data_IF_124696929416
#
_entry.id   IF_124696929416
#
_cell.length_a   1.000
_cell.length_b   1.000
_cell.length_c   1.000
_cell.angle_alpha   90.00
_cell.angle_beta   90.00
_cell.angle_gamma   90.00
#
_symmetry.space_group_name_H-M   'P 1'
#
loop_
_entity.id
_entity.type
_entity.pdbx_description
1 polymer ?
#
# COMPACT_ATOMS: atom_id res chain seq x y z
N UNK A 1 18.21 -34.06 -12.38
CA UNK A 1 19.61 -33.14 -12.61
C UNK A 1 19.35 -32.24 -13.78
N UNK A 2 19.70 -33.70 -15.37
CA UNK A 2 20.04 -33.17 -16.70
C UNK A 2 18.77 -32.31 -16.90
N UNK A 3 17.09 -32.59 -16.26
CA UNK A 3 15.92 -31.20 -17.26
C UNK A 3 15.69 -30.56 -16.23
N UNK A 4 16.84 -30.21 -15.10
CA UNK A 4 16.77 -28.95 -14.59
C UNK A 4 18.19 -28.04 -15.46
N UNK A 5 19.32 -28.40 -15.85
CA UNK A 5 20.23 -28.10 -16.70
C UNK A 5 19.55 -27.72 -17.66
N UNK A 6 18.73 -28.87 -18.98
CA UNK A 6 17.70 -28.63 -19.48
C UNK A 6 17.17 -27.31 -19.93
N UNK A 7 16.79 -27.25 -18.73
CA UNK A 7 15.70 -25.36 -18.54
C UNK A 7 16.55 -24.38 -18.95
N UNK A 8 16.00 -23.31 -19.58
CA UNK A 8 16.77 -22.14 -19.82
C UNK A 8 15.61 -21.05 -19.33
N UNK A 9 16.51 -20.14 -18.70
CA UNK A 9 17.75 -20.05 -18.01
C UNK A 9 17.81 -21.91 -17.08
N UNK A 10 19.22 -22.34 -16.72
CA UNK A 10 19.15 -23.08 -16.11
C UNK A 10 18.50 -23.72 -14.85
N UNK A 11 17.70 -24.14 -14.48
CA UNK A 11 16.94 -24.23 -12.91
C UNK A 11 17.95 -24.93 -11.87
N UNK A 12 18.29 -24.22 -10.94
CA UNK A 12 19.17 -24.61 -9.65
C UNK A 12 18.05 -25.67 -8.75
N UNK A 13 18.30 -26.42 -8.55
CA UNK A 13 17.41 -27.36 -7.42
C UNK A 13 18.21 -27.75 -6.25
N UNK A 14 17.71 -27.79 -4.57
CA UNK A 14 18.31 -28.41 -3.27
C UNK A 14 19.14 -30.31 -4.68
N UNK A 15 20.29 -30.71 -3.94
CA UNK A 15 20.45 -31.81 -4.02
C UNK A 15 19.09 -32.87 -3.69
N UNK A 16 19.34 -33.74 -4.02
CA UNK A 16 18.02 -34.86 -4.07
C UNK A 16 18.54 -35.74 -2.76
N UNK A 17 17.57 -35.66 -2.24
CA UNK A 17 17.55 -36.55 -1.06
C UNK A 17 16.65 -37.58 -0.82
N UNK A 18 17.53 -38.96 -0.10
CA UNK A 18 16.60 -40.58 -0.22
C UNK A 18 16.21 -40.27 0.88
N UNK A 19 14.97 -40.70 0.86
CA UNK A 19 13.70 -41.28 1.95
C UNK A 19 13.25 -42.93 2.05
N UNK A 20 12.99 -43.73 2.81
CA UNK A 20 12.93 -44.98 3.12
C UNK A 20 10.91 -44.53 3.86
N UNK A 21 10.72 -45.48 2.62
CA UNK A 21 9.03 -46.10 3.10
C UNK A 21 8.81 -47.21 2.57
N UNK A 22 8.56 -47.80 3.56
CA UNK A 22 8.55 -49.34 4.06
C UNK A 22 9.65 -49.77 3.57
N UNK A 23 9.73 -50.98 2.48
CA UNK A 23 10.83 -51.30 1.84
C UNK A 23 11.80 -50.76 1.16
N UNK A 24 10.97 -50.01 0.24
CA UNK A 24 11.53 -48.87 -0.99
C UNK A 24 12.00 -47.62 -0.76
N UNK A 25 12.84 -47.90 -1.46
CA UNK A 25 13.97 -46.22 -0.95
C UNK A 25 13.49 -45.49 -2.46
N UNK A 26 13.30 -44.08 -1.60
CA UNK A 26 12.59 -42.99 -2.83
C UNK A 26 13.62 -42.03 -3.39
N UNK A 27 13.32 -41.40 -4.12
CA UNK A 27 14.50 -40.03 -4.31
C UNK A 27 13.74 -39.36 -4.42
N UNK A 28 13.34 -38.14 -3.51
CA UNK A 28 12.74 -36.70 -3.50
C UNK A 28 13.58 -35.63 -3.97
N UNK A 29 13.19 -34.81 -4.84
CA UNK A 29 13.49 -34.04 -5.81
C UNK A 29 12.56 -32.53 -5.39
N UNK A 30 13.11 -31.71 -4.88
CA UNK A 30 12.28 -30.27 -3.79
C UNK A 30 12.38 -29.19 -5.57
N UNK A 31 11.22 -28.58 -5.77
CA UNK A 31 11.30 -27.55 -6.54
C UNK A 31 11.22 -26.62 -5.43
N UNK A 32 11.76 -25.29 -5.30
CA UNK A 32 11.14 -24.16 -4.70
C UNK A 32 9.77 -23.61 -5.16
N UNK A 33 8.92 -23.24 -4.91
CA UNK A 33 8.16 -22.59 -5.05
C UNK A 33 8.46 -20.73 -5.05
N UNK A 34 7.79 -20.01 -6.10
CA UNK A 34 8.18 -18.77 -5.88
C UNK A 34 9.80 -18.57 -6.89
N UNK A 35 9.87 -19.21 -7.76
CA UNK A 35 11.41 -18.97 -8.50
C UNK A 35 11.09 -17.41 -9.01
N UNK A 36 12.22 -16.78 -9.47
CA UNK A 36 12.43 -15.25 -9.65
C UNK A 36 12.52 -15.02 -10.95
N UNK A 37 12.56 -16.20 -11.59
CA UNK A 37 12.99 -16.33 -13.48
C UNK A 37 11.71 -17.18 -13.91
N UNK A 38 11.60 -16.88 -15.27
CA UNK A 38 10.35 -17.49 -15.92
C UNK A 38 11.55 -18.26 -16.72
N UNK A 39 11.17 -20.32 -16.51
CA UNK A 39 11.83 -21.13 -17.35
C UNK A 39 11.11 -21.72 -18.42
N UNK A 40 11.87 -22.14 -19.11
CA UNK A 40 11.23 -22.96 -20.51
C UNK A 40 12.28 -24.13 -20.21
N UNK A 41 11.66 -25.09 -20.92
CA UNK A 41 11.99 -26.32 -21.32
C UNK A 41 12.07 -26.95 -22.82
N UNK A 42 13.19 -26.93 -23.05
CA UNK A 42 13.68 -26.92 -24.61
C UNK A 42 12.91 -26.04 -25.86
N UNK A 43 12.97 -24.19 -25.06
CA UNK A 43 12.41 -23.55 -25.97
C UNK A 43 10.65 -23.71 -25.72
N UNK A 44 10.22 -24.19 -24.84
CA UNK A 44 8.55 -24.58 -24.36
C UNK A 44 8.33 -23.79 -22.85
N UNK A 45 7.35 -23.17 -22.83
CA UNK A 45 7.22 -22.40 -21.24
C UNK A 45 5.70 -23.95 -21.19
N UNK A 46 6.16 -24.45 -19.89
CA UNK A 46 4.80 -25.50 -19.40
C UNK A 46 4.30 -25.22 -18.25
N UNK A 47 3.05 -25.63 -18.10
CA UNK A 47 2.53 -25.42 -16.59
C UNK A 47 1.93 -27.18 -16.60
N UNK A 48 2.22 -27.34 -15.27
CA UNK A 48 1.66 -28.49 -14.69
C UNK A 48 0.16 -28.43 -14.64
N UNK A 49 -0.59 -29.30 -14.93
CA UNK A 49 -2.24 -29.42 -14.89
C UNK A 49 -2.20 -30.91 -15.03
N UNK A 50 -2.98 -31.13 -13.61
CA UNK A 50 -3.18 -32.55 -12.91
C UNK A 50 -1.56 -33.32 -13.25
N UNK A 51 -2.26 -34.29 -14.17
CA UNK A 51 -0.88 -35.33 -14.36
C UNK A 51 -0.21 -34.97 -16.12
N UNK A 52 -0.76 -34.11 -16.39
CA UNK A 52 0.15 -33.34 -17.17
C UNK A 52 0.91 -32.12 -17.81
N UNK A 53 1.79 -31.83 -18.48
CA UNK A 53 2.03 -30.71 -18.42
C UNK A 53 1.69 -30.28 -20.08
N UNK A 54 1.39 -28.69 -19.54
CA UNK A 54 0.64 -28.49 -20.52
C UNK A 54 1.42 -27.21 -21.43
N UNK A 55 1.66 -27.07 -23.00
CA UNK A 55 1.95 -25.13 -22.84
C UNK A 55 0.90 -24.21 -22.58
N UNK A 56 1.90 -23.03 -21.98
CA UNK A 56 1.58 -22.00 -21.79
C UNK A 56 0.62 -21.11 -22.84
N UNK A 57 -0.47 -20.95 -22.75
CA UNK A 57 -1.49 -19.49 -23.55
C UNK A 57 -0.50 -18.56 -23.66
N UNK A 58 -0.11 -17.61 -24.70
CA UNK A 58 0.17 -16.29 -25.31
C UNK A 58 0.00 -15.32 -23.85
N UNK A 59 -1.23 -15.37 -23.66
CA UNK A 59 -1.25 -14.36 -22.53
C UNK A 59 -1.03 -14.85 -21.14
N UNK A 60 -1.18 -15.88 -21.24
CA UNK A 60 -1.08 -16.86 -19.95
C UNK A 60 0.67 -16.56 -19.67
N UNK A 61 1.07 -16.83 -20.39
CA UNK A 61 2.74 -16.64 -20.70
C UNK A 61 3.32 -15.06 -20.70
N UNK A 62 2.62 -13.89 -21.26
CA UNK A 62 3.00 -12.38 -20.71
C UNK A 62 2.43 -12.42 -19.18
N UNK A 63 1.45 -12.77 -19.00
CA UNK A 63 0.90 -12.24 -17.60
C UNK A 63 2.19 -12.97 -16.69
N UNK A 64 2.50 -14.32 -16.47
CA UNK A 64 3.90 -14.70 -16.01
C UNK A 64 4.77 -14.06 -16.33
N UNK A 65 5.41 -13.88 -17.64
CA UNK A 65 6.35 -12.61 -17.82
C UNK A 65 6.31 -11.37 -17.18
N UNK A 66 5.28 -10.65 -16.88
CA UNK A 66 5.32 -9.64 -16.42
C UNK A 66 4.99 -9.82 -14.71
N UNK A 67 4.75 -10.86 -14.18
CA UNK A 67 4.87 -10.99 -13.00
C UNK A 67 5.67 -11.63 -12.05
N UNK A 68 6.49 -12.08 -12.64
CA UNK A 68 8.17 -12.32 -12.68
C UNK A 68 9.09 -11.39 -12.88
N UNK A 69 8.63 -10.41 -13.62
CA UNK A 69 9.87 -8.96 -13.75
C UNK A 69 10.95 -9.16 -14.81
N UNK A 70 10.78 -10.95 -15.57
CA UNK A 70 11.11 -10.51 -16.75
C UNK A 70 10.70 -9.80 -18.32
N UNK A 71 10.04 -9.29 -17.73
CA UNK A 71 8.86 -8.53 -18.88
C UNK A 71 8.59 -7.08 -18.17
N UNK A 72 9.83 -5.79 -17.64
CA UNK A 72 9.19 -4.60 -17.08
C UNK A 72 8.56 -3.94 -17.90
N UNK A 73 7.29 -4.17 -17.41
CA UNK A 73 6.05 -3.17 -18.12
C UNK A 73 6.80 -1.27 -17.70
N UNK A 74 7.43 -0.60 -17.25
CA UNK A 74 7.28 0.04 -16.78
C UNK A 74 8.89 0.70 -18.01
N UNK A 75 9.48 -0.15 -18.73
CA UNK A 75 10.94 0.26 -19.66
C UNK A 75 9.80 0.04 -20.95
N UNK A 76 8.67 -0.58 -21.21
CA UNK A 76 8.08 -0.48 -22.25
C UNK A 76 7.72 0.93 -22.89
N UNK A 77 7.40 0.77 -24.25
CA UNK A 77 7.23 1.89 -25.02
C UNK A 77 5.66 2.27 -25.35
N UNK A 78 4.90 2.77 -25.00
CA UNK A 78 3.53 3.20 -25.57
C UNK A 78 3.38 3.32 -26.94
N UNK A 79 2.37 2.94 -27.52
CA UNK A 79 2.26 3.08 -28.87
C UNK A 79 2.12 4.78 -29.56
N UNK A 80 2.92 5.43 -30.10
CA UNK A 80 3.03 6.63 -30.59
C UNK A 80 3.15 7.82 -29.38
N UNK A 81 3.95 7.36 -28.77
CA UNK A 81 4.47 7.47 -27.62
C UNK A 81 5.52 8.65 -28.02
N UNK A 82 5.45 9.86 -27.68
CA UNK A 82 6.50 11.02 -28.12
C UNK A 82 7.34 11.85 -26.87
N UNK A 83 8.13 12.06 -27.43
CA UNK A 83 8.84 13.66 -26.61
C UNK A 83 8.46 14.29 -26.15
N UNK A 84 7.32 15.06 -26.95
CA UNK A 84 6.90 16.30 -26.09
C UNK A 84 5.67 15.94 -25.74
N UNK A 85 5.58 14.57 -25.53
CA UNK A 85 4.19 14.78 -24.31
C UNK A 85 5.32 14.75 -22.51
N UNK A 86 6.44 14.76 -22.85
CA UNK A 86 7.65 14.82 -21.75
C UNK A 86 7.39 16.42 -21.38
N UNK A 87 6.82 17.35 -19.88
CA UNK A 87 6.86 18.18 -19.38
C UNK A 87 8.70 18.41 -18.80
N UNK A 88 9.19 19.46 -19.72
CA UNK A 88 10.72 19.78 -19.64
C UNK A 88 10.86 20.31 -18.19
N UNK A 89 9.87 21.27 -17.49
CA UNK A 89 10.38 21.69 -16.21
C UNK A 89 10.13 20.76 -14.90
N UNK A 90 9.23 19.50 -15.06
CA UNK A 90 9.42 18.33 -14.57
C UNK A 90 10.84 17.59 -14.55
N UNK A 91 11.04 17.28 -15.65
CA UNK A 91 12.55 16.98 -15.77
C UNK A 91 13.90 18.26 -15.42
N UNK A 92 13.85 19.50 -15.56
CA UNK A 92 14.44 20.11 -15.43
C UNK A 92 15.16 20.30 -14.08
N UNK A 93 13.58 20.14 -12.75
CA UNK A 93 13.39 20.29 -11.53
C UNK A 93 14.25 18.74 -11.09
N UNK A 94 13.86 17.69 -11.76
CA UNK A 94 14.66 16.46 -11.35
C UNK A 94 16.35 16.45 -11.70
N UNK A 95 16.29 17.10 -12.80
CA UNK A 95 17.79 16.96 -13.19
C UNK A 95 18.64 17.66 -12.28
N UNK A 96 18.64 18.73 -11.78
CA UNK A 96 18.65 19.60 -10.64
C UNK A 96 19.44 18.87 -9.56
N UNK A 97 18.28 18.40 -9.27
CA UNK A 97 18.24 17.72 -7.92
C UNK A 97 19.29 16.31 -7.66
N UNK A 98 19.18 15.87 -9.02
CA UNK A 98 19.78 14.96 -9.25
C UNK A 98 21.69 15.04 -9.44
N UNK A 99 21.66 16.04 -10.24
CA UNK A 99 23.14 16.38 -9.78
C UNK A 99 23.50 17.09 -11.34
N UNK A 100 24.93 17.81 -11.32
CA UNK A 100 25.68 18.10 -12.58
C UNK A 100 25.34 17.25 -13.73
N UNK A 101 26.12 16.06 -13.76
CA UNK A 101 25.89 14.78 -14.68
C UNK A 101 24.54 15.17 -15.68
N UNK A 102 23.51 15.20 -14.43
CA UNK A 102 21.67 15.09 -14.81
C UNK A 102 22.06 16.20 -15.97
N UNK A 103 22.20 17.46 -15.32
CA UNK A 103 21.79 19.04 -15.81
C UNK A 103 22.42 19.12 -17.25
N UNK A 104 23.72 17.96 -17.34
CA UNK A 104 24.62 18.66 -18.62
C UNK A 104 24.02 17.91 -19.86
N UNK A 105 23.39 16.72 -19.51
CA UNK A 105 22.61 15.98 -20.47
C UNK A 105 22.09 15.10 -20.00
N UNK A 106 20.50 15.53 -19.83
CA UNK A 106 19.60 15.40 -19.20
C UNK A 106 18.36 13.99 -19.85
N UNK A 107 18.69 13.96 -21.01
CA UNK A 107 18.31 13.43 -22.37
C UNK A 107 19.12 11.50 -22.20
N UNK A 108 20.09 11.74 -21.96
CA UNK A 108 21.02 10.92 -21.43
C UNK A 108 21.24 9.91 -20.48
N UNK A 109 20.59 11.17 -18.93
CA UNK A 109 20.53 10.56 -18.23
C UNK A 109 19.06 10.13 -17.86
N UNK A 110 18.00 10.38 -18.48
CA UNK A 110 16.49 10.07 -18.12
C UNK A 110 16.85 8.34 -19.18
N UNK A 111 17.69 8.47 -20.24
CA UNK A 111 17.92 7.12 -21.07
C UNK A 111 18.26 6.23 -20.07
N UNK A 112 19.55 6.21 -18.92
CA UNK A 112 20.26 5.80 -18.07
C UNK A 112 19.23 5.39 -16.83
N UNK A 113 18.22 6.18 -16.80
CA UNK A 113 17.48 5.75 -15.76
C UNK A 113 15.92 5.07 -16.09
N UNK A 114 16.64 4.56 -17.26
CA UNK A 114 15.22 3.64 -18.06
C UNK A 114 14.10 4.59 -18.55
N UNK A 115 13.93 5.97 -18.19
CA UNK A 115 12.60 7.04 -18.84
C UNK A 115 12.86 7.09 -19.91
N UNK A 116 13.64 7.10 -20.50
CA UNK A 116 13.71 7.21 -22.67
C UNK A 116 14.59 5.48 -22.81
N UNK A 117 14.08 5.72 -24.29
CA UNK A 117 14.79 4.64 -25.02
C UNK A 117 15.24 5.23 -26.34
N UNK A 118 16.67 5.01 -26.51
CA UNK A 118 16.42 5.53 -28.43
C UNK A 118 15.75 4.59 -29.19
N UNK A 119 15.24 5.42 -30.25
CA UNK A 119 14.44 5.47 -31.11
C UNK A 119 15.11 4.10 -32.51
N UNK A 120 16.55 4.37 -32.56
CA UNK A 120 17.10 3.52 -33.30
C UNK A 120 17.62 2.36 -32.52
N UNK A 121 17.42 1.86 -31.55
CA UNK A 121 17.60 0.60 -30.61
C UNK A 121 17.00 -0.68 -31.20
N UNK A 122 15.73 -0.67 -31.72
CA UNK A 122 15.15 -1.48 -32.58
C UNK A 122 15.94 -2.42 -33.45
N UNK A 123 17.54 -2.58 -33.49
CA UNK A 123 17.82 -3.17 -33.91
C UNK A 123 19.47 -4.13 -32.81
N UNK A 124 18.91 -5.51 -33.29
CA UNK A 124 19.97 -6.70 -32.56
C UNK A 124 21.41 -5.81 -32.97
N UNK A 125 22.63 -5.22 -31.80
CA UNK A 125 23.35 -4.67 -31.50
C UNK A 125 24.30 -5.61 -32.16
N UNK A 126 24.75 -6.65 -32.88
CA UNK A 126 25.44 -7.42 -33.46
C UNK A 126 27.04 -6.85 -32.78
N UNK A 127 27.83 -8.01 -31.95
CA UNK A 127 29.01 -7.59 -31.93
C UNK A 127 29.48 -7.47 -33.20
N UNK A 128 30.52 -6.24 -33.05
CA UNK A 128 31.35 -5.76 -33.95
C UNK A 128 30.78 -4.56 -35.22
N UNK A 129 29.85 -3.83 -34.84
CA UNK A 129 29.41 -2.92 -35.80
C UNK A 129 29.95 -1.65 -34.85
N UNK A 130 30.59 -0.67 -35.82
CA UNK A 130 30.88 0.79 -35.31
C UNK A 130 30.33 0.95 -34.28
N UNK A 131 30.39 1.98 -33.98
CA UNK A 131 30.07 3.40 -33.33
C UNK A 131 29.00 4.09 -34.73
N UNK A 132 28.35 4.86 -34.37
CA UNK A 132 27.78 5.64 -35.37
C UNK A 132 28.49 7.27 -35.54
N UNK A 133 28.59 7.25 -36.49
CA UNK A 133 29.71 8.47 -37.03
C UNK A 133 29.27 9.64 -35.77
N UNK A 134 30.09 10.48 -35.43
CA UNK A 134 30.02 11.89 -34.52
C UNK A 134 29.07 12.92 -35.54
N UNK A 135 29.32 12.74 -36.25
CA UNK A 135 28.06 13.80 -37.45
C UNK A 135 26.49 13.27 -37.95
N UNK A 136 26.67 12.19 -37.25
CA UNK A 136 25.06 11.68 -37.76
C UNK A 136 24.31 12.38 -37.43
N UNK A 137 22.56 11.92 -37.57
CA UNK A 137 21.28 12.58 -37.25
C UNK A 137 21.11 12.58 -35.21
N UNK A 138 20.80 13.08 -34.50
CA UNK A 138 20.54 13.26 -33.52
C UNK A 138 19.79 12.31 -32.84
N UNK A 139 20.48 11.19 -31.83
CA UNK A 139 19.18 10.26 -31.44
C UNK A 139 17.96 10.54 -31.32
N UNK A 140 17.08 10.02 -31.65
CA UNK A 140 15.70 10.40 -31.40
C UNK A 140 15.17 9.62 -30.02
N UNK A 141 14.70 9.82 -29.23
CA UNK A 141 13.87 9.38 -27.98
C UNK A 141 13.01 9.06 -27.91
N UNK A 142 11.96 8.23 -26.93
CA UNK A 142 10.99 7.86 -26.97
C UNK A 142 10.68 7.66 -25.27
N UNK A 143 9.68 8.36 -24.53
CA UNK A 143 9.76 7.43 -23.77
C UNK A 143 9.26 6.62 -23.26
N UNK A 144 9.50 5.34 -22.20
CA UNK A 144 8.91 4.68 -22.16
C UNK A 144 8.10 4.80 -21.09
N UNK A 145 7.09 3.51 -20.79
CA UNK A 145 5.98 3.82 -19.06
C UNK A 145 6.46 4.77 -18.34
N UNK A 146 7.95 4.29 -17.77
CA UNK A 146 8.13 5.00 -16.21
C UNK A 146 8.44 6.40 -16.75
N UNK A 147 8.93 6.53 -17.75
CA UNK A 147 9.20 8.08 -18.31
C UNK A 147 7.80 9.18 -18.04
N UNK A 148 6.74 8.35 -18.84
CA UNK A 148 5.45 8.81 -18.96
C UNK A 148 4.75 8.82 -17.37
N UNK A 149 5.05 7.99 -16.44
CA UNK A 149 4.38 8.41 -15.25
C UNK A 149 5.09 9.16 -14.64
N UNK A 150 6.44 9.07 -14.13
CA UNK A 150 7.12 10.22 -14.17
C UNK A 150 7.54 11.24 -14.41
N UNK A 151 7.65 12.15 -15.72
CA UNK A 151 7.53 13.28 -15.67
C UNK A 151 6.29 14.10 -17.02
N UNK A 152 5.17 12.68 -17.27
CA UNK A 152 4.55 13.30 -18.76
C UNK A 152 3.55 14.81 -18.34
N UNK A 153 3.06 15.34 -19.27
CA UNK A 153 2.15 16.70 -18.93
C UNK A 153 0.72 16.42 -18.49
N UNK A 154 0.43 15.25 -19.12
CA UNK A 154 -1.00 14.71 -18.43
C UNK A 154 -0.44 13.13 -18.40
N UNK A 155 -0.73 12.77 -17.33
CA UNK A 155 -0.39 11.23 -17.34
C UNK A 155 -1.44 10.51 -17.28
N UNK A 156 -3.34 11.31 -16.79
CA UNK A 156 -4.45 11.03 -17.19
C UNK A 156 -4.98 10.23 -18.44
N UNK A 157 -4.27 10.56 -19.18
CA UNK A 157 -4.34 10.67 -21.01
C UNK A 157 -3.66 9.24 -21.30
N UNK A 158 -3.16 8.71 -20.84
CA UNK A 158 -2.16 7.31 -21.18
C UNK A 158 -2.89 6.56 -19.78
N UNK A 159 -2.51 6.57 -18.68
CA UNK A 159 -2.74 5.74 -17.59
C UNK A 159 -3.51 6.19 -16.62
N UNK A 160 -5.04 6.19 -17.11
CA UNK A 160 -6.01 6.76 -15.46
C UNK A 160 -5.99 6.04 -14.56
N UNK A 161 -5.14 4.61 -14.91
CA UNK A 161 -5.34 3.67 -13.76
C UNK A 161 -4.25 4.25 -12.39
N UNK A 162 -2.85 5.25 -13.07
CA UNK A 162 -2.03 5.68 -12.37
C UNK A 162 -2.76 6.38 -11.06
N UNK A 163 -3.72 6.98 -10.71
CA UNK A 163 -4.77 7.46 -9.65
C UNK A 163 -4.40 7.41 -8.75
N UNK A 164 -4.64 7.74 -7.63
CA UNK A 164 -4.46 6.97 -6.05
C UNK A 164 -6.08 8.52 -5.87
N UNK A 165 -6.46 7.30 -5.40
CA UNK A 165 -8.06 7.57 -4.44
C UNK A 165 -7.91 8.02 -3.08
N UNK A 166 -8.29 8.87 -2.70
CA UNK A 166 -8.07 9.33 -1.13
C UNK A 166 -9.79 9.41 -0.45
N UNK A 167 -9.75 8.65 0.50
CA UNK A 167 -11.03 8.75 1.06
C UNK A 167 -11.30 8.85 2.79
N UNK A 168 -11.75 9.65 3.05
CA UNK A 168 -12.10 9.69 4.64
C UNK A 168 -13.31 9.77 5.32
N UNK A 169 -13.54 8.61 6.01
CA UNK A 169 -14.75 8.31 6.71
C UNK A 169 -14.30 8.60 7.90
N UNK A 170 -15.61 9.23 8.94
CA UNK A 170 -15.65 10.02 10.06
C UNK A 170 -15.52 8.94 11.43
N UNK A 171 -16.09 7.63 10.82
CA UNK A 171 -16.37 6.63 11.66
C UNK A 171 -15.30 5.48 11.42
N UNK A 172 -15.85 4.35 12.07
CA UNK A 172 -14.67 2.64 11.68
C UNK A 172 -15.38 2.68 10.62
N UNK A 173 -16.63 2.52 10.18
CA UNK A 173 -16.86 1.61 9.00
C UNK A 173 -17.35 2.64 7.67
N UNK A 174 -16.81 1.90 6.66
CA UNK A 174 -17.88 2.76 5.39
C UNK A 174 -19.04 3.33 5.84
N UNK A 175 -19.32 4.72 5.46
CA UNK A 175 -20.46 5.73 5.44
C UNK A 175 -20.91 6.09 4.06
N UNK A 176 -22.11 6.37 4.02
CA UNK A 176 -22.65 7.41 2.85
C UNK A 176 -21.79 8.87 2.70
N UNK A 177 -21.69 9.54 3.87
CA UNK A 177 -20.82 10.61 4.25
C UNK A 177 -19.61 10.30 4.44
N UNK A 178 -18.86 10.79 3.26
CA UNK A 178 -17.31 10.74 3.37
C UNK A 178 -16.61 11.71 2.74
N UNK A 179 -15.42 12.23 2.71
CA UNK A 179 -14.44 13.07 2.11
C UNK A 179 -13.49 12.13 1.20
N UNK A 180 -13.60 12.90 0.00
CA UNK A 180 -13.06 12.23 -1.16
C UNK A 180 -12.09 13.15 -2.28
N UNK A 181 -11.05 12.39 -2.15
CA UNK A 181 -10.18 14.00 -3.45
C UNK A 181 -9.61 12.34 -4.64
N UNK A 182 -9.04 12.28 -6.11
CA UNK A 182 -8.76 11.62 -6.51
C UNK A 182 -7.67 12.46 -7.05
N UNK A 183 -6.60 11.58 -6.58
CA UNK A 183 -5.43 12.37 -7.22
C UNK A 183 -4.49 11.95 -8.61
N UNK A 184 -4.49 12.77 -9.61
CA UNK A 184 -4.41 12.25 -11.29
C UNK A 184 -3.00 13.08 -11.43
N UNK A 185 -1.93 12.71 -11.41
CA UNK A 185 -0.61 13.92 -11.70
C UNK A 185 0.38 12.36 -12.09
N UNK A 186 1.59 13.48 -12.14
CA UNK A 186 2.92 12.52 -12.51
C UNK A 186 3.11 11.72 -10.92
N UNK A 187 3.79 10.38 -11.05
CA UNK A 187 3.73 9.93 -9.82
C UNK A 187 4.50 10.92 -8.36
N UNK A 188 5.61 11.54 -8.47
CA UNK A 188 6.22 12.15 -7.48
C UNK A 188 4.93 13.27 -6.99
N UNK A 189 4.72 13.92 -8.02
CA UNK A 189 3.48 14.37 -7.34
C UNK A 189 2.03 14.26 -6.83
N UNK A 190 1.65 13.38 -7.57
CA UNK A 190 0.93 12.30 -6.38
C UNK A 190 0.84 12.20 -5.24
N UNK A 191 2.31 11.39 -5.13
CA UNK A 191 2.69 10.98 -4.07
C UNK A 191 2.65 12.56 -2.65
N UNK A 192 3.51 13.43 -3.66
CA UNK A 192 3.19 14.70 -2.02
C UNK A 192 1.86 15.38 -2.05
N UNK A 193 0.90 15.18 -2.88
CA UNK A 193 -0.44 15.75 -2.90
C UNK A 193 -0.97 14.56 -1.95
N UNK A 194 -1.27 13.50 -1.84
CA UNK A 194 -1.42 12.41 -1.24
C UNK A 194 -0.93 12.87 0.18
N UNK A 195 0.50 12.21 0.40
CA UNK A 195 0.68 12.98 1.85
C UNK A 195 0.05 14.01 2.69
N UNK A 196 -0.26 15.09 1.67
CA UNK A 196 -0.11 16.44 2.44
C UNK A 196 -1.53 16.59 2.36
N UNK A 197 -2.48 15.63 2.15
CA UNK A 197 -3.86 15.38 1.88
C UNK A 197 -4.08 14.66 3.49
N UNK A 198 -3.10 13.61 3.39
CA UNK A 198 -3.52 12.50 4.69
C UNK A 198 -2.62 13.48 5.64
N UNK A 199 -1.77 14.36 5.95
CA UNK A 199 -1.18 15.25 7.22
C UNK A 199 -2.22 16.19 7.29
N UNK A 200 -3.09 16.70 6.61
CA UNK A 200 -4.80 17.31 6.71
C UNK A 200 -5.60 16.63 7.39
N UNK A 201 -5.63 16.01 7.23
CA UNK A 201 -7.38 15.01 7.55
C UNK A 201 -6.86 13.94 8.84
N UNK A 202 -5.80 13.51 8.67
CA UNK A 202 -5.23 12.94 10.06
C UNK A 202 -5.64 13.64 11.27
N UNK A 203 -6.01 13.34 12.37
CA UNK A 203 -5.99 13.76 13.81
C UNK A 203 -5.16 13.84 14.14
N UNK A 204 -4.62 15.08 14.64
CA UNK A 204 -3.78 15.82 15.64
C UNK A 204 -4.35 16.36 16.69
N UNK A 205 -3.29 16.30 17.85
CA UNK A 205 -3.71 16.91 19.10
C UNK A 205 -2.65 17.12 20.35
N UNK A 206 -3.11 17.73 21.21
CA UNK A 206 -1.75 18.30 22.61
C UNK A 206 -2.38 17.10 23.65
N UNK A 207 -1.60 17.12 24.37
CA UNK A 207 -2.20 16.22 25.83
C UNK A 207 -1.35 16.69 27.10
N UNK A 208 -1.64 17.08 28.33
CA UNK A 208 -0.60 17.08 29.24
C UNK A 208 -0.07 16.14 29.55
N UNK A 209 0.89 15.77 29.73
CA UNK A 209 1.29 14.57 30.87
C UNK A 209 2.34 14.94 31.82
N UNK A 210 1.79 15.10 33.10
CA UNK A 210 2.29 15.86 33.78
C UNK A 210 2.61 17.54 33.80
N UNK A 211 3.57 17.91 34.12
CA UNK A 211 3.57 19.24 33.84
C UNK A 211 3.85 19.49 32.02
N UNK A 212 4.35 18.67 30.83
CA UNK A 212 4.54 18.57 29.96
C UNK A 212 3.81 18.20 29.21
N UNK A 213 3.69 19.20 27.92
CA UNK A 213 3.00 19.17 26.64
C UNK A 213 3.33 18.25 25.84
N UNK A 214 2.26 17.07 25.56
CA UNK A 214 2.89 16.04 24.32
C UNK A 214 1.98 16.55 23.18
N UNK A 215 2.45 16.60 22.32
CA UNK A 215 2.16 16.54 20.90
C UNK A 215 1.93 14.82 20.45
N UNK A 216 0.42 14.41 19.91
CA UNK A 216 0.44 13.45 19.21
C UNK A 216 -0.38 13.85 17.84
N UNK A 217 -0.31 12.39 17.30
CA UNK A 217 -0.84 12.27 16.03
C UNK A 217 -1.51 10.49 16.05
N UNK A 218 -2.67 10.55 14.77
CA UNK A 218 -3.24 9.28 14.63
C UNK A 218 -2.44 8.30 13.99
N UNK A 219 -1.46 8.64 13.68
CA UNK A 219 -0.69 7.38 12.69
C UNK A 219 0.95 8.61 13.45
N UNK A 220 1.96 7.51 13.08
CA UNK A 220 3.16 8.03 12.53
C UNK A 220 3.15 8.71 11.19
N UNK A 221 3.91 9.95 11.07
CA UNK A 221 4.13 10.24 9.99
C UNK A 221 4.27 9.64 8.70
N UNK A 222 5.73 9.16 9.32
CA UNK A 222 6.50 8.26 8.41
C UNK A 222 6.03 7.12 8.38
N UNK A 223 5.51 6.26 9.05
CA UNK A 223 4.86 5.15 9.04
C UNK A 223 3.53 5.02 8.05
N UNK A 224 2.79 6.55 7.58
CA UNK A 224 2.09 7.07 6.43
C UNK A 224 2.76 7.18 5.46
N UNK A 225 3.45 7.62 5.29
CA UNK A 225 4.64 7.88 3.98
C UNK A 225 4.93 6.75 3.70
N UNK A 226 5.67 5.93 4.44
CA UNK A 226 6.18 4.45 3.66
C UNK A 226 4.77 3.97 3.33
N UNK A 227 4.03 3.69 3.62
CA UNK A 227 2.79 2.86 3.30
C UNK A 227 2.25 3.29 1.95
N UNK A 228 2.32 4.47 2.01
CA UNK A 228 1.66 5.18 0.83
C UNK A 228 2.75 4.90 -0.40
N UNK A 229 3.91 5.79 -0.07
CA UNK A 229 5.18 5.59 -1.18
C UNK A 229 5.27 4.41 -1.43
N UNK A 230 5.32 3.33 -0.95
CA UNK A 230 5.36 1.98 -0.93
C UNK A 230 4.35 1.11 -2.15
N UNK A 231 3.38 1.71 -1.62
CA UNK A 231 1.66 1.53 -2.67
C UNK A 231 2.12 2.21 -4.24
N UNK A 232 2.63 3.23 -4.63
CA UNK A 232 3.08 3.94 -5.83
C UNK A 232 3.91 3.16 -6.18
N UNK A 233 5.34 3.24 -5.34
CA UNK A 233 6.30 2.23 -5.88
C UNK A 233 6.67 0.82 -6.42
N UNK A 234 5.14 -0.22 -5.81
CA UNK A 234 5.42 -1.22 -5.88
C UNK A 234 3.93 -2.19 -7.02
N UNK A 235 3.39 -1.15 -7.19
CA UNK A 235 1.92 -0.81 -7.81
C UNK A 235 2.20 -2.11 -9.05
N UNK A 236 1.17 -2.48 -9.51
CA UNK A 236 1.33 -3.24 -11.00
C UNK A 236 0.87 -2.21 -11.63
N UNK A 237 1.36 -1.27 -12.49
CA UNK A 237 0.59 -0.34 -13.73
C UNK A 237 0.16 -1.35 -14.85
N UNK A 238 0.66 -2.61 -14.86
CA UNK A 238 -0.11 -3.42 -16.05
C UNK A 238 -1.69 -3.32 -15.95
N UNK A 239 -1.92 -3.36 -14.16
CA UNK A 239 -3.59 -3.89 -14.19
C UNK A 239 -4.12 -2.59 -14.45
N UNK A 240 -5.48 -2.38 -15.56
CA UNK A 240 -5.99 -1.30 -15.38
C UNK A 240 -7.29 -1.64 -14.55
N UNK A 241 -8.22 -0.43 -14.48
CA UNK A 241 -9.48 -0.55 -14.09
C UNK A 241 -9.49 -0.06 -12.65
N UNK A 242 -8.71 -0.22 -11.92
CA UNK A 242 -8.50 0.12 -10.66
C UNK A 242 -7.35 0.87 -10.10
N UNK A 243 -7.24 1.99 -9.00
CA UNK A 243 -5.69 2.64 -8.93
C UNK A 243 -5.53 2.39 -7.39
N UNK A 244 -4.71 3.25 -6.99
CA UNK A 244 -4.35 3.37 -5.53
C UNK A 244 -5.85 3.67 -5.03
N UNK A 245 -5.83 3.16 -3.72
CA UNK A 245 -7.18 3.75 -2.64
C UNK A 245 -6.39 3.73 -1.24
N UNK A 246 -6.42 4.71 -0.75
CA UNK A 246 -6.12 5.10 0.84
C UNK A 246 -7.80 5.54 1.45
N UNK A 247 -7.60 4.72 2.28
CA UNK A 247 -9.43 4.84 3.07
C UNK A 247 -8.80 5.65 4.80
N UNK A 248 -9.12 6.52 4.88
CA UNK A 248 -8.67 6.68 6.48
C UNK A 248 -10.25 6.71 7.39
N UNK A 249 -9.87 6.16 8.64
CA UNK A 249 -11.09 6.04 9.42
C UNK A 249 -10.59 6.33 10.11
N UNK A 250 -11.62 6.40 11.67
CA UNK A 250 -11.52 6.62 12.63
C UNK A 250 -10.85 6.27 13.83
N UNK A 251 -10.13 5.17 13.44
CA UNK A 251 -9.30 3.76 13.83
C UNK A 251 -8.03 3.57 13.38
N UNK A 252 -8.01 3.43 12.05
CA UNK A 252 -6.94 2.73 10.94
C UNK A 252 -6.86 3.34 9.87
N UNK A 253 -5.85 3.23 8.88
CA UNK A 253 -5.63 3.55 7.61
C UNK A 253 -5.16 2.33 6.84
N UNK A 254 -5.98 2.17 5.77
CA UNK A 254 -5.90 1.33 4.76
C UNK A 254 -5.04 1.89 3.90
N UNK A 255 -4.07 1.13 2.83
CA UNK A 255 -3.25 1.92 1.67
C UNK A 255 -3.32 0.02 0.88
N UNK A 256 -3.93 0.19 -0.30
CA UNK A 256 -4.53 -0.82 -1.09
C UNK A 256 -3.80 -0.32 -2.52
N UNK A 257 -2.95 -0.95 -2.93
CA UNK A 257 -2.40 -1.29 -3.98
C UNK A 257 -2.49 -2.30 -5.02
N UNK A 258 -3.08 -1.86 -6.32
CA UNK A 258 -3.17 -3.01 -7.12
C UNK A 258 -2.07 -3.90 -7.56
N UNK A 259 -2.14 -5.57 -7.80
CA UNK A 259 -0.98 -6.04 -7.77
C UNK A 259 -0.80 -6.71 -6.56
N UNK A 260 -0.35 -8.04 -6.65
CA UNK A 260 0.34 -9.20 -5.59
C UNK A 260 1.78 -9.17 -5.49
N UNK A 261 2.17 -9.15 -4.52
CA UNK A 261 3.48 -9.39 -3.84
C UNK A 261 4.37 -10.06 -5.38
N UNK A 262 5.56 -9.03 -5.31
CA UNK A 262 5.71 -9.62 -6.50
C UNK A 262 7.10 -10.97 -6.49
N UNK A 263 7.63 -12.14 -7.37
CA UNK A 263 8.42 -12.76 -7.54
C UNK A 263 8.27 -14.17 -6.26
N UNK A 264 9.31 -13.90 -5.45
CA UNK A 264 9.62 -15.18 -4.59
C UNK A 264 9.28 -14.12 -3.10
N UNK A 265 8.79 -12.58 -3.01
CA UNK A 265 8.47 -11.78 -1.42
C UNK A 265 7.01 -12.57 -1.29
N UNK A 266 7.19 -12.80 0.10
CA UNK A 266 5.71 -13.77 0.85
C UNK A 266 5.52 -12.62 1.94
N UNK A 267 4.41 -12.70 2.69
CA UNK A 267 3.91 -12.11 3.52
C UNK A 267 4.74 -12.49 5.07
N UNK A 268 5.43 -14.12 4.43
CA UNK A 268 6.23 -14.25 5.92
C UNK A 268 7.57 -13.90 5.87
N UNK A 269 8.41 -13.52 4.60
CA UNK A 269 9.56 -12.86 4.55
C UNK A 269 10.15 -11.26 3.82
N UNK A 270 8.54 -10.85 3.82
CA UNK A 270 8.76 -9.18 3.40
C UNK A 270 9.17 -8.27 3.85
N UNK A 271 10.12 -8.42 5.58
CA UNK A 271 10.88 -7.38 6.07
C UNK A 271 12.07 -7.89 5.30
N UNK A 272 12.39 -9.09 5.08
CA UNK A 272 13.73 -9.43 5.05
C UNK A 272 14.41 -9.62 3.69
N UNK A 273 13.10 -9.56 2.51
CA UNK A 273 13.21 -9.54 1.27
C UNK A 273 13.38 -8.35 0.96
N UNK A 274 13.90 -8.05 -0.36
CA UNK A 274 14.27 -6.67 -0.97
C UNK A 274 13.47 -7.27 -2.74
N UNK A 275 12.60 -6.57 -3.34
CA UNK A 275 12.73 -6.97 -4.50
C UNK A 275 11.71 -5.63 -5.07
N UNK A 276 11.94 -4.71 -6.56
CA UNK A 276 11.01 -4.28 -6.85
C UNK A 276 10.60 -4.95 -8.23
N UNK A 277 9.06 -4.29 -8.46
CA UNK A 277 8.73 -4.53 -9.56
C UNK A 277 9.31 -3.26 -10.88
N UNK A 278 9.45 -2.26 -10.30
CA UNK A 278 9.36 -1.44 -10.79
C UNK A 278 10.94 -0.65 -10.44
N UNK A 279 11.83 -0.96 -10.78
CA UNK A 279 13.35 -0.56 -10.51
C UNK A 279 13.62 0.88 -11.41
N UNK A 280 12.38 0.89 -12.28
CA UNK A 280 13.07 2.84 -12.66
C UNK A 280 12.20 3.84 -12.25
N UNK A 281 10.92 2.96 -11.69
CA UNK A 281 10.54 4.10 -10.91
C UNK A 281 11.16 4.38 -9.16
N UNK A 282 11.41 3.47 -8.77
CA UNK A 282 11.94 3.11 -7.20
C UNK A 282 13.63 4.12 -7.39
N UNK A 283 14.09 4.21 -8.62
CA UNK A 283 15.33 4.96 -8.83
C UNK A 283 15.31 6.05 -8.68
N UNK A 284 14.13 6.78 -9.54
CA UNK A 284 14.05 8.36 -9.73
C UNK A 284 13.23 8.71 -8.86
N UNK A 285 12.28 7.56 -7.76
CA UNK A 285 11.62 8.48 -6.54
C UNK A 285 12.48 9.01 -4.95
N UNK A 286 13.57 7.73 -5.40
CA UNK A 286 14.62 7.72 -4.62
C UNK A 286 15.67 8.99 -4.98
N UNK A 287 16.04 8.99 -5.54
CA UNK A 287 16.73 10.34 -6.50
C UNK A 287 16.18 11.74 -6.23
N UNK A 288 14.67 11.53 -6.24
CA UNK A 288 13.98 12.54 -5.55
C UNK A 288 13.37 13.14 -4.23
N UNK A 289 14.31 12.16 -3.30
CA UNK A 289 14.15 11.54 -2.14
C UNK A 289 12.67 11.43 -1.04
N UNK A 290 11.76 10.49 -2.11
CA UNK A 290 10.24 9.99 -1.53
C UNK A 290 10.68 8.88 -1.19
N UNK A 291 11.84 7.98 -1.55
CA UNK A 291 11.44 6.88 -1.18
C UNK A 291 13.19 6.65 -0.53
N UNK A 292 13.59 5.73 0.53
CA UNK A 292 15.09 5.07 1.28
C UNK A 292 15.58 4.09 0.02
N UNK A 293 16.21 4.38 -0.81
CA UNK A 293 17.16 2.92 -1.51
C UNK A 293 17.45 1.38 -0.84
N UNK A 294 17.59 1.71 0.51
CA UNK A 294 18.23 0.94 1.61
C UNK A 294 17.26 -0.55 2.07
N UNK A 295 15.79 -0.36 1.53
CA UNK A 295 14.44 -1.39 1.61
C UNK A 295 14.51 -1.58 3.32
N UNK A 296 14.88 -0.42 4.21
CA UNK A 296 14.51 -0.35 5.93
C UNK A 296 13.06 0.08 5.45
N UNK A 297 12.21 0.90 4.68
CA UNK A 297 10.73 0.86 5.07
C UNK A 297 9.98 0.21 5.63
N UNK A 298 9.88 -0.76 5.89
CA UNK A 298 8.94 -1.63 5.92
C UNK A 298 9.39 -2.16 7.85
N UNK A 299 10.82 -2.20 8.09
CA UNK A 299 11.35 -2.06 9.53
C UNK A 299 11.24 -0.64 10.19
N UNK A 300 11.16 0.57 9.24
CA UNK A 300 11.19 1.89 9.67
C UNK A 300 9.37 1.93 10.37
N UNK A 301 8.52 1.35 9.36
CA UNK A 301 6.96 1.96 9.47
C UNK A 301 7.28 0.83 10.90
N UNK A 302 7.31 -0.77 10.94
CA UNK A 302 7.27 -1.69 12.23
C UNK A 302 7.87 -0.39 13.35
N UNK A 303 9.15 -0.03 13.70
CA UNK A 303 9.65 0.30 14.58
C UNK A 303 8.81 1.77 15.06
N UNK A 304 8.07 2.81 14.12
CA UNK A 304 7.87 4.02 14.30
C UNK A 304 6.29 3.43 15.04
N UNK A 305 5.71 2.43 14.67
CA UNK A 305 4.07 2.36 14.77
C UNK A 305 4.91 1.47 16.76
N UNK A 306 5.44 0.72 16.99
CA UNK A 306 6.01 0.22 18.00
C UNK A 306 6.76 1.58 19.07
N UNK A 307 7.26 2.75 17.96
CA UNK A 307 7.30 3.73 19.39
C UNK A 307 6.22 4.65 19.72
N UNK A 308 5.62 4.24 18.64
CA UNK A 308 3.87 5.65 19.22
C UNK A 308 2.89 4.72 20.01
N UNK A 309 3.66 3.72 20.66
CA UNK A 309 2.64 2.63 21.61
C UNK A 309 1.11 1.62 20.17
N UNK A 310 1.58 1.72 19.15
CA UNK A 310 0.02 1.56 18.07
C UNK A 310 0.71 -0.41 17.91
N UNK A 311 -0.39 -0.91 17.66
CA UNK A 311 0.14 -2.31 16.95
C UNK A 311 0.59 -2.01 16.02
N UNK A 312 1.41 -3.68 15.80
CA UNK A 312 2.23 -3.63 14.21
C UNK A 312 1.19 -2.92 12.97
N UNK A 313 1.21 -3.12 11.72
CA UNK A 313 1.12 -2.72 10.68
C UNK A 313 0.77 -4.19 10.18
N UNK A 314 -0.54 -4.15 10.08
CA UNK A 314 -1.20 -5.61 9.33
C UNK A 314 -1.27 -5.65 7.79
N UNK A 315 -0.41 -6.85 6.99
CA UNK A 315 -0.02 -6.76 5.82
C UNK A 315 -0.74 -7.75 5.53
N UNK A 316 -1.80 -7.83 4.14
CA UNK A 316 -2.75 -9.11 3.61
C UNK A 316 -1.97 -8.94 2.27
N UNK A 317 -2.18 -9.62 1.33
CA UNK A 317 -2.40 -10.03 -0.15
C UNK A 317 -4.03 -10.24 -0.14
N UNK A 318 -4.28 -9.68 -1.06
CA UNK A 318 -5.82 -10.11 -2.20
C UNK A 318 -5.89 -10.77 -3.04
N UNK A 319 -6.58 -11.02 -3.92
CA UNK A 319 -7.01 -11.88 -5.14
C UNK A 319 -6.46 -10.76 -6.48
N UNK A 320 -6.33 -9.78 -6.00
CA UNK A 320 -6.11 -8.76 -7.29
C UNK A 320 -4.88 -7.59 -6.73
N UNK A 321 -4.75 -7.93 -5.21
CA UNK A 321 -3.53 -6.44 -4.98
C UNK A 321 -3.13 -6.84 -3.38
N UNK A 322 -2.62 -5.78 -2.67
CA UNK A 322 -1.64 -5.74 -1.87
C UNK A 322 -2.60 -4.50 -0.75
N UNK A 323 -2.76 -4.88 0.65
CA UNK A 323 -3.24 -4.13 1.22
C UNK A 323 -2.52 -4.04 2.51
N UNK A 324 -2.01 -3.00 2.98
CA UNK A 324 -1.89 -2.28 4.42
C UNK A 324 -2.45 -1.55 5.44
N UNK A 325 -2.45 -2.44 5.99
CA UNK A 325 -3.34 -1.13 7.46
C UNK A 325 -3.14 -0.89 8.61
N UNK A 326 -2.74 0.29 8.82
CA UNK A 326 -1.94 0.80 10.53
C UNK A 326 -3.41 1.46 11.18
N UNK A 327 -3.12 0.40 12.10
CA UNK A 327 -3.88 0.85 13.50
C UNK A 327 -4.02 2.24 14.29
N UNK A 328 -4.49 3.18 14.07
CA UNK A 328 -4.01 4.72 14.75
C UNK A 328 -4.78 4.28 16.42
N UNK A 329 -4.76 5.57 16.88
CA UNK A 329 -4.85 5.83 17.86
C UNK A 329 -6.16 6.46 18.31
N UNK A 330 -7.41 5.27 18.61
CA UNK A 330 -8.22 5.70 18.81
C UNK A 330 -8.85 7.11 19.19
N UNK A 331 -10.05 7.72 18.74
CA UNK A 331 -10.16 8.96 19.15
C UNK A 331 -10.79 8.77 20.39
N UNK A 332 -10.15 9.16 21.81
CA UNK A 332 -11.18 9.52 23.05
C UNK A 332 -11.98 10.00 22.65
N UNK A 333 -13.21 9.31 22.92
CA UNK A 333 -14.84 9.71 22.45
C UNK A 333 -15.34 9.10 21.22
N UNK A 334 -14.72 8.23 19.98
CA UNK A 334 -15.25 8.00 19.27
C UNK A 334 -15.40 6.15 19.39
N UNK A 335 -16.94 6.40 19.59
CA UNK A 335 -17.31 4.67 19.67
C UNK A 335 -17.98 4.43 18.85
N UNK A 336 -17.23 2.89 18.59
CA UNK A 336 -17.85 2.10 17.48
C UNK A 336 -19.65 2.51 16.95
N UNK A 337 -19.31 2.94 15.37
CA UNK A 337 -20.60 3.25 15.03
C UNK A 337 -21.01 5.35 15.02
N UNK A 338 -20.12 5.73 14.39
CA UNK A 338 -20.16 7.29 14.13
C UNK A 338 -21.23 8.04 15.15
N UNK A 339 -21.13 7.67 16.23
CA UNK A 339 -21.78 8.66 17.29
C UNK A 339 -20.80 9.46 17.90
N UNK A 340 -21.06 10.93 17.53
CA UNK A 340 -20.64 11.83 18.17
C UNK A 340 -20.68 12.42 18.92
N UNK A 341 -19.88 11.96 20.38
CA UNK A 341 -20.09 12.14 21.57
C UNK A 341 -19.59 13.54 22.19
N UNK A 342 -18.81 14.08 21.22
CA UNK A 342 -18.57 15.42 21.15
C UNK A 342 -19.70 16.37 21.99
N UNK A 343 -21.06 15.86 21.43
CA UNK A 343 -22.43 16.85 21.91
C UNK A 343 -22.50 16.31 23.59
N UNK A 344 -22.53 15.00 23.44
CA UNK A 344 -22.19 14.81 24.94
C UNK A 344 -21.44 15.33 25.93
N UNK A 345 -20.32 15.48 25.34
CA UNK A 345 -19.50 16.35 26.36
C UNK A 345 -19.87 17.96 26.44
N UNK A 346 -19.72 18.28 25.45
CA UNK A 346 -20.74 19.97 25.17
C UNK A 346 -21.78 19.76 26.26
N UNK A 347 -22.85 18.83 26.43
CA UNK A 347 -24.14 19.08 27.28
C UNK A 347 -23.33 18.61 28.90
N UNK A 348 -22.35 18.61 29.08
CA UNK A 348 -21.57 18.44 30.70
C UNK A 348 -21.85 16.89 30.97
N UNK A 349 -22.17 16.10 29.53
CA UNK A 349 -22.27 14.73 30.53
C UNK A 349 -20.90 14.01 30.97
N UNK A 350 -20.86 13.29 32.17
CA UNK A 350 -19.49 12.65 32.90
C UNK A 350 -19.62 11.57 31.82
N UNK A 351 -18.09 10.97 32.05
CA UNK A 351 -17.59 9.99 31.55
C UNK A 351 -18.48 8.40 31.62
N UNK A 352 -18.93 8.12 32.95
CA UNK A 352 -19.97 7.22 32.80
C UNK A 352 -21.08 7.23 32.10
N UNK A 353 -21.69 8.15 31.94
CA UNK A 353 -22.87 8.80 31.39
C UNK A 353 -22.84 8.19 29.85
N UNK A 354 -21.44 8.87 29.61
CA UNK A 354 -21.13 8.60 28.09
C UNK A 354 -20.69 7.77 27.87
N UNK A 355 -19.93 6.88 28.55
CA UNK A 355 -20.00 4.94 28.55
C UNK A 355 -21.31 4.60 28.32
N UNK A 356 -21.91 4.61 29.30
CA UNK A 356 -23.62 4.19 28.99
C UNK A 356 -24.32 3.92 27.90
N UNK A 357 -23.88 5.76 27.28
CA UNK A 357 -25.01 5.77 26.20
C UNK A 357 -23.96 5.06 25.37
N UNK A 358 -22.52 4.92 25.22
CA UNK A 358 -21.72 4.10 24.16
C UNK A 358 -22.36 2.80 24.13
N UNK A 359 -22.39 1.68 25.32
CA UNK A 359 -23.02 0.73 25.71
C UNK A 359 -24.42 0.51 25.05
N UNK A 360 -25.59 1.46 25.15
CA UNK A 360 -26.48 1.69 24.45
C UNK A 360 -26.85 1.29 23.36
N UNK A 361 -25.98 1.74 22.42
CA UNK A 361 -25.81 2.26 20.81
C UNK A 361 -25.79 0.85 20.25
N UNK A 362 -24.86 -0.17 21.04
CA UNK A 362 -24.21 -1.42 20.34
C UNK A 362 -24.99 -2.54 21.06
N UNK A 363 -26.11 -2.68 22.50
CA UNK A 363 -26.48 -3.73 23.10
C UNK A 363 -28.07 -3.53 23.46
N UNK A 364 -28.78 -1.83 22.30
CA UNK A 364 -30.01 -1.49 23.03
C UNK A 364 -30.63 -1.36 23.72
N UNK A 365 -30.15 -2.02 25.17
CA UNK A 365 -30.26 -1.77 26.65
C UNK A 365 -29.67 -1.99 27.43
N UNK A 366 -29.17 -1.42 28.56
CA UNK A 366 -28.55 -1.49 29.32
C UNK A 366 -29.26 -1.45 31.11
N UNK A 367 -28.99 -2.77 31.72
CA UNK A 367 -29.40 -2.73 33.00
C UNK A 367 -28.41 -2.54 34.46
N UNK A 368 -29.03 -2.61 35.41
CA UNK A 368 -27.66 -1.82 36.62
C UNK A 368 -26.89 -2.85 36.62
N UNK A 369 -26.95 -4.06 36.39
CA UNK A 369 -25.80 -5.22 36.17
C UNK A 369 -24.23 -4.95 35.04
N UNK A 370 -25.23 -4.55 34.11
CA UNK A 370 -24.25 -4.12 33.12
C UNK A 370 -23.39 -3.18 33.20
N UNK A 371 -24.11 -1.93 33.90
CA UNK A 371 -23.46 -0.53 34.37
C UNK A 371 -22.64 -0.79 35.84
N UNK A 372 -22.86 -2.04 36.42
CA UNK A 372 -21.27 -2.40 37.59
C UNK A 372 -20.60 -2.87 37.14
N UNK A 373 -20.76 -3.94 35.88
CA UNK A 373 -19.32 -4.68 35.44
C UNK A 373 -19.27 -3.27 34.36
N UNK A 374 -19.20 -2.42 33.94
CA UNK A 374 -18.64 -1.33 33.15
C UNK A 374 -17.66 -0.36 34.05
N UNK A 375 -18.28 -0.53 35.30
CA UNK A 375 -17.78 0.50 36.16
C UNK A 375 -17.30 -0.22 37.55
N UNK A 376 -16.48 -1.64 37.75
CA UNK A 376 -17.10 -2.11 38.97
C UNK A 376 -16.54 -1.11 40.34
N UNK A 377 -15.49 -0.14 40.15
CA UNK A 377 -15.47 0.83 41.30
C UNK A 377 -16.45 1.67 41.64
N UNK A 378 -16.99 1.93 40.89
CA UNK A 378 -18.24 2.69 41.28
C UNK A 378 -19.42 2.43 42.31
N UNK A 379 -20.10 3.17 43.14
CA UNK A 379 -21.02 2.55 43.98
C UNK A 379 -22.32 2.51 43.20
N UNK A 380 -23.14 1.09 43.17
CA UNK A 380 -24.43 1.43 42.12
C UNK A 380 -25.36 2.65 42.79
N UNK A 381 -25.50 3.75 43.54
CA UNK A 381 -25.96 4.52 43.54
C UNK A 381 -25.96 5.46 43.29
N UNK A 382 -24.54 5.78 42.68
CA UNK A 382 -23.59 6.48 41.93
C UNK A 382 -24.53 6.32 40.60
N UNK A 383 -24.06 5.07 39.88
CA UNK A 383 -24.82 4.78 38.90
C UNK A 383 -25.76 5.04 38.28
N UNK A 384 -27.16 4.60 39.05
CA UNK A 384 -28.19 4.90 39.52
C UNK A 384 -28.54 6.30 39.21
N UNK A 385 -27.63 6.99 40.25
CA UNK A 385 -28.19 9.14 39.92
C UNK A 385 -27.76 9.31 38.44
N UNK A 386 -26.31 8.83 37.95
CA UNK A 386 -26.05 9.01 36.70
C UNK A 386 -27.35 8.88 35.41
N UNK A 387 -27.73 7.44 35.60
CA UNK A 387 -29.15 7.07 34.64
C UNK A 387 -29.83 7.81 34.83
N UNK A 388 -30.41 8.27 36.45
CA UNK A 388 -31.56 9.23 36.19
C UNK A 388 -31.19 10.67 35.39
N UNK A 389 -30.20 11.16 35.70
CA UNK A 389 -29.89 12.61 35.04
C UNK A 389 -29.95 12.07 33.29
N UNK A 390 -29.58 11.15 33.47
CA UNK A 390 -29.84 11.36 31.34
C UNK A 390 -31.70 11.05 31.21
N UNK A 391 -32.45 10.24 32.22
CA UNK A 391 -33.88 9.70 32.27
C UNK A 391 -34.01 11.38 31.95
N UNK A 392 -33.64 12.39 32.60
CA UNK A 392 -34.40 13.46 33.37
C UNK A 392 -34.12 14.87 31.68
N UNK A 393 -33.11 14.37 31.42
CA UNK A 393 -32.33 15.27 29.78
C UNK A 393 -33.25 15.08 28.67
N UNK A 394 -33.84 13.71 28.88
CA UNK A 394 -34.45 13.12 27.92
C UNK A 394 -33.78 12.27 26.76
N UNK A 395 -32.58 11.74 27.18
CA UNK A 395 -31.75 10.54 26.41
C UNK A 395 -31.66 9.85 26.80
N UNK A 396 -32.57 8.68 27.26
CA UNK A 396 -33.03 7.40 27.86
C UNK A 396 -34.43 7.37 28.24
N UNK A 397 -34.98 6.31 27.80
CA UNK A 397 -36.37 5.64 28.68
C UNK A 397 -36.13 4.63 29.75
N UNK A 398 -36.40 4.56 30.87
CA UNK A 398 -36.28 3.62 31.85
C UNK A 398 -37.95 3.34 31.87
N UNK A 399 -37.61 1.69 31.55
CA UNK A 399 -38.23 0.50 31.22
C UNK A 399 -38.58 -0.49 32.43
N UNK A 400 -39.36 -1.04 33.07
CA UNK A 400 -39.76 -1.95 34.06
C UNK A 400 -39.50 -1.50 35.27
N UNK A 401 -39.61 -2.30 36.64
CA UNK A 401 -39.37 -1.63 38.08
C UNK A 401 -38.43 -2.66 38.73
N UNK A 402 -37.92 -1.87 39.66
CA UNK A 402 -37.34 -3.05 40.57
C UNK A 402 -36.30 -3.66 39.78
N UNK A 403 -36.34 -5.06 40.16
CA UNK A 403 -35.03 -5.41 39.21
C UNK A 403 -35.34 -6.09 38.13
N UNK A 404 -36.45 -5.60 37.24
CA UNK A 404 -36.39 -5.81 35.86
C UNK A 404 -36.11 -4.36 35.47
N UNK A 405 -35.68 -3.24 36.07
CA UNK A 405 -35.24 -2.07 35.40
C UNK A 405 -34.26 -2.24 34.53
N UNK A 406 -34.37 -1.68 32.92
CA UNK A 406 -33.09 -1.35 32.11
C UNK A 406 -33.53 -0.09 31.16
N UNK A 407 -33.04 0.41 30.92
CA UNK A 407 -32.70 1.47 29.95
C UNK A 407 -32.65 1.71 28.62
N UNK A 408 -33.11 1.90 27.59
CA UNK A 408 -32.95 2.18 26.25
C UNK A 408 -32.81 3.55 25.67
N UNK A 409 -31.77 4.25 24.25
CA UNK A 409 -31.98 5.28 24.09
C UNK A 409 -33.64 5.81 23.59
N UNK A 410 -34.03 7.10 23.66
CA UNK A 410 -35.40 7.28 23.69
C UNK A 410 -35.10 7.78 22.02
#
# INVERSE_FOLDING_TARGET
>A
LEAALACTPPLVLPLPALARHGEATLLLASVPAGLSQVYSLHGKYLRREGGTNQPLSPDALRRLLSERGDIGWERGIPENAALSEIDQAKVSAYTVRAGPDAEERPLDFLQRRGCLQRADSFGFSLPGLAAPPADGPRPTFRPTNAGLLLFARDVEARFPQAEITLVQYRGRDMADEFEREDVRDTLPEAVRRAERWLMEHMRKGSRMVGFERKDWAQFPAGAVREALVNAVAHRDYSVRGEGIRVLLFGDRLEVYSPGRLPGHVTLENIVEERYSRNECLVQVLADLGLIERLGYGIDRMLRQMAEAGLPPPAFRETAAGFLVTLAGQPAEGLVADGLDTREWVKMGLNERQIAALIFLTEQRRITNRDLQELHPDVSPETLRRDMADLVERGLLLKIGDKRATYYILK
#
